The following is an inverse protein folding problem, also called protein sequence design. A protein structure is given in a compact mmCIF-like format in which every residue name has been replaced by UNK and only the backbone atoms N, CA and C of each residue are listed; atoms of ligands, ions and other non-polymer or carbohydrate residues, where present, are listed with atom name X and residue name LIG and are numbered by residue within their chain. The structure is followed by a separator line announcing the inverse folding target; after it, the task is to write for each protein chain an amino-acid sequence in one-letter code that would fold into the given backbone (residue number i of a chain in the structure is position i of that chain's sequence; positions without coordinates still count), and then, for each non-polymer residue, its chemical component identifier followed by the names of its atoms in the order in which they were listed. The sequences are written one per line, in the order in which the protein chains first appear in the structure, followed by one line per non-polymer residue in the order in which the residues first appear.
data_IF_830735054405
#
_entry.id   IF_830735054405
#
_cell.length_a   1.000
_cell.length_b   1.000
_cell.length_c   1.000
_cell.angle_alpha   90.00
_cell.angle_beta   90.00
_cell.angle_gamma   90.00
#
_symmetry.space_group_name_H-M   'P 1'
#
loop_
_entity.id
_entity.type
_entity.pdbx_description
1 polymer ?
#
# COMPACT_ATOMS: atom_id res chain seq x y z
N UNK A 1 6.18 -1.70 20.68
CA UNK A 1 5.57 -0.20 20.98
C UNK A 1 4.91 0.08 19.70
N UNK A 2 3.65 0.75 19.57
CA UNK A 2 3.33 1.65 18.72
C UNK A 2 3.52 2.98 18.35
N UNK A 3 3.58 3.44 17.36
CA UNK A 3 4.41 4.67 17.09
C UNK A 3 4.74 5.36 16.20
N UNK A 4 3.61 4.67 14.69
CA UNK A 4 2.90 5.17 13.57
C UNK A 4 1.96 5.75 13.47
N UNK A 5 1.76 7.69 13.59
CA UNK A 5 1.23 8.31 13.94
C UNK A 5 0.10 9.03 12.55
N UNK A 6 -1.21 9.30 12.63
CA UNK A 6 -1.89 9.52 11.59
C UNK A 6 -0.91 10.51 11.13
N UNK A 7 -0.14 11.32 11.05
CA UNK A 7 0.23 12.17 10.55
C UNK A 7 1.57 11.52 9.71
N UNK A 8 2.61 10.73 10.52
CA UNK A 8 3.38 9.70 9.73
C UNK A 8 3.10 9.01 8.80
N UNK A 9 2.01 8.32 8.94
CA UNK A 9 1.37 7.49 7.73
C UNK A 9 0.51 8.18 6.76
N UNK A 10 0.58 9.25 6.94
CA UNK A 10 -0.31 10.24 5.92
C UNK A 10 1.00 10.38 5.04
N UNK A 11 2.07 11.00 5.80
CA UNK A 11 3.36 11.53 4.54
C UNK A 11 3.98 9.77 3.91
N UNK A 12 3.88 8.97 4.36
CA UNK A 12 4.18 7.45 3.55
C UNK A 12 3.54 6.97 2.71
N UNK A 13 2.42 7.32 2.96
CA UNK A 13 1.14 7.18 1.68
C UNK A 13 1.11 7.67 0.30
N UNK A 14 1.70 8.92 0.04
CA UNK A 14 1.90 9.66 -1.15
C UNK A 14 3.44 8.48 -1.81
N UNK A 15 4.54 9.09 -1.25
CA UNK A 15 5.82 7.91 -1.84
C UNK A 15 5.17 6.83 -2.18
N UNK A 16 4.69 5.65 -1.23
CA UNK A 16 4.40 4.61 -1.35
C UNK A 16 3.41 4.42 -2.49
N UNK A 17 2.26 5.32 -2.96
CA UNK A 17 1.47 5.02 -3.60
C UNK A 17 2.19 5.19 -5.23
N UNK A 18 2.96 6.59 -5.26
CA UNK A 18 3.90 6.91 -6.00
C UNK A 18 5.10 5.35 -6.85
N UNK A 19 5.63 5.07 -5.51
CA UNK A 19 6.20 3.94 -5.69
C UNK A 19 5.67 2.43 -6.24
N UNK A 20 4.89 2.18 -5.72
CA UNK A 20 3.77 1.34 -6.22
C UNK A 20 3.52 1.71 -8.27
N UNK A 21 3.30 2.61 -8.64
CA UNK A 21 3.04 2.91 -9.88
C UNK A 21 4.66 2.59 -10.57
N UNK A 22 5.39 3.36 -10.62
CA UNK A 22 6.87 3.57 -10.96
C UNK A 22 7.20 2.62 -10.80
N UNK A 23 8.39 1.92 -9.27
CA UNK A 23 8.58 0.41 -9.49
C UNK A 23 8.45 -0.56 -10.26
N UNK A 24 7.59 -1.05 -10.49
CA UNK A 24 7.26 -2.02 -11.28
C UNK A 24 8.09 -1.65 -13.05
N UNK A 25 7.46 -0.45 -13.82
CA UNK A 25 8.32 -0.36 -14.59
C UNK A 25 10.00 -0.24 -14.36
N UNK A 26 10.46 0.22 -13.46
CA UNK A 26 12.01 0.31 -13.03
C UNK A 26 12.80 -1.18 -13.05
N UNK A 27 11.97 -1.81 -12.45
CA UNK A 27 12.82 -3.01 -11.80
C UNK A 27 12.52 -4.49 -12.87
N UNK A 28 11.14 -3.54 -14.12
CA UNK A 28 11.06 -4.87 -14.73
C UNK A 28 10.36 -6.14 -14.24
N UNK A 29 9.15 -5.86 -13.52
CA UNK A 29 7.94 -6.51 -13.26
C UNK A 29 6.92 -7.32 -14.51
N UNK A 30 6.53 -8.45 -14.52
CA UNK A 30 5.69 -8.84 -15.05
C UNK A 30 6.17 -9.60 -16.18
N UNK A 31 7.16 -10.42 -15.70
CA UNK A 31 8.13 -11.32 -16.52
C UNK A 31 7.92 -12.60 -16.13
N UNK A 32 7.29 -12.98 -15.47
CA UNK A 32 5.72 -14.37 -14.43
C UNK A 32 5.08 -14.10 -14.84
N UNK A 33 4.36 -13.24 -15.46
CA UNK A 33 2.94 -12.60 -15.13
C UNK A 33 2.49 -11.48 -15.81
N UNK A 34 1.86 -10.98 -16.53
CA UNK A 34 1.70 -9.40 -16.75
C UNK A 34 0.95 -9.05 -15.65
N UNK A 35 0.16 -9.75 -15.19
CA UNK A 35 -0.71 -9.86 -13.82
C UNK A 35 0.18 -8.72 -12.67
N UNK A 36 1.48 -8.83 -12.61
CA UNK A 36 2.60 -8.49 -11.47
C UNK A 36 2.71 -7.37 -11.99
N UNK A 37 2.57 -6.29 -13.04
CA UNK A 37 3.12 -5.28 -12.86
C UNK A 37 1.66 -4.92 -13.20
N UNK A 38 0.45 -5.50 -13.78
CA UNK A 38 -0.68 -4.52 -13.79
C UNK A 38 -1.16 -4.43 -12.23
N UNK A 39 -1.15 -5.32 -11.40
CA UNK A 39 -1.67 -5.56 -9.90
C UNK A 39 -1.13 -4.41 -9.03
N UNK A 40 0.33 -3.98 -9.25
CA UNK A 40 1.02 -2.95 -8.64
C UNK A 40 0.82 -2.06 -9.18
N UNK A 41 0.49 -1.38 -10.23
CA UNK A 41 0.15 -0.21 -10.40
C UNK A 41 -1.29 0.09 -10.24
N UNK A 42 -2.23 -0.70 -10.63
CA UNK A 42 -3.67 -0.40 -10.22
C UNK A 42 -3.67 -0.46 -9.15
N UNK A 43 -3.16 -1.46 -7.84
CA UNK A 43 -2.98 -0.26 -6.52
C UNK A 43 -2.34 0.35 -6.23
N UNK A 44 -1.11 0.98 -6.83
CA UNK A 44 -0.88 2.35 -6.86
C UNK A 44 -1.71 3.61 -7.04
N UNK A 45 -2.14 3.54 -7.98
CA UNK A 45 -3.45 4.56 -8.57
C UNK A 45 -4.75 4.59 -7.51
N UNK A 46 -5.12 3.14 -7.27
CA UNK A 46 -6.22 3.23 -6.22
C UNK A 46 -5.10 3.27 -4.57
N UNK A 47 -4.69 3.07 -4.01
CA UNK A 47 -4.08 3.71 -3.19
C UNK A 47 -3.83 5.22 -3.04
N UNK A 48 -3.09 5.54 -4.20
CA UNK A 48 -2.96 7.47 -4.24
C UNK A 48 -4.19 8.23 -4.17
N UNK A 49 -5.39 7.09 -4.95
CA UNK A 49 -7.01 7.90 -4.69
C UNK A 49 -7.59 7.72 -3.58
N UNK A 50 -7.34 6.89 -2.68
CA UNK A 50 -7.59 6.20 -1.21
C UNK A 50 -6.95 7.64 -0.39
N UNK A 51 -5.78 8.14 -0.75
CA UNK A 51 -4.99 8.77 0.05
C UNK A 51 -5.71 10.69 -0.14
N UNK A 52 -5.97 10.82 -0.88
CA UNK A 52 -7.02 12.17 -1.62
C UNK A 52 -7.91 12.31 -1.30
N UNK A 53 -8.34 10.84 -1.03
CA UNK A 53 -10.21 10.83 -0.41
C UNK A 53 -10.12 10.78 1.20
N UNK A 54 -8.87 10.33 1.68
CA UNK A 54 -8.95 10.38 3.24
C UNK A 54 -8.98 11.55 3.83
N UNK A 55 -9.53 11.31 5.47
CA UNK A 55 -9.71 12.19 6.39
C UNK A 55 -8.29 11.98 6.82
N UNK A 56 -7.42 12.88 6.57
CA UNK A 56 -6.02 13.31 7.03
C UNK A 56 -5.68 14.24 7.09
N UNK A 57 -4.71 14.95 7.16
CA UNK A 57 -4.45 16.31 7.36
C UNK A 57 -3.66 16.88 5.61
N UNK A 58 -3.14 15.68 4.88
CA UNK A 58 -2.97 15.73 3.76
C UNK A 58 -3.81 15.47 2.50
N UNK A 59 -5.03 15.00 3.09
CA UNK A 59 -6.17 14.67 2.23
C UNK A 59 -7.22 15.73 1.76
N UNK A 60 -7.38 15.82 0.29
CA UNK A 60 -8.13 16.70 -0.11
C UNK A 60 -9.19 16.77 -0.49
N UNK A 61 -9.92 15.52 -0.37
CA UNK A 61 -11.65 15.65 -0.24
C UNK A 61 -12.12 14.50 0.38
N UNK A 62 -11.84 14.71 1.97
CA UNK A 62 -12.10 13.88 2.88
C UNK A 62 -13.10 13.11 3.35
N UNK A 63 -13.61 12.48 2.69
CA UNK A 63 -15.32 11.73 2.40
C UNK A 63 -14.80 10.33 3.19
N UNK A 64 -13.28 9.76 3.17
CA UNK A 64 -13.20 8.38 3.64
C UNK A 64 -12.44 8.44 4.81
N UNK A 65 -13.46 7.74 6.10
CA UNK A 65 -12.65 8.14 7.35
C UNK A 65 -11.51 7.30 7.41
N UNK A 66 -10.27 7.50 8.45
CA UNK A 66 -8.89 7.34 8.27
C UNK A 66 -8.76 5.59 8.89
N UNK A 67 -10.11 5.42 9.74
CA UNK A 67 -10.19 4.21 10.24
C UNK A 67 -10.21 2.86 8.76
N UNK A 68 -11.05 3.32 8.11
CA UNK A 68 -11.32 2.82 6.99
C UNK A 68 -9.67 2.76 5.98
N UNK A 69 -9.37 3.63 5.74
CA UNK A 69 -8.09 3.90 4.99
C UNK A 69 -7.39 2.30 5.27
N UNK A 70 -6.97 2.64 6.82
CA UNK A 70 -6.12 1.50 7.49
C UNK A 70 -6.42 0.50 7.14
N UNK A 71 -7.72 -0.05 7.39
CA UNK A 71 -8.78 -1.45 6.75
C UNK A 71 -7.83 -1.99 5.13
N UNK A 72 -8.13 -0.73 4.53
CA UNK A 72 -7.81 -1.35 2.88
C UNK A 72 -6.60 -1.65 3.53
N UNK A 73 -5.72 -0.57 4.11
CA UNK A 73 -4.25 -1.08 3.86
C UNK A 73 -3.58 -2.39 4.29
N UNK A 74 -4.68 -2.58 5.61
CA UNK A 74 -4.51 -4.03 5.73
C UNK A 74 -4.36 -5.29 4.87
N UNK A 75 -5.63 -5.12 4.17
CA UNK A 75 -6.05 -5.89 3.16
C UNK A 75 -5.22 -5.68 1.92
N UNK A 76 -4.58 -4.75 1.85
CA UNK A 76 -3.49 -4.37 0.58
C UNK A 76 -2.27 -5.52 0.92
N UNK A 77 -1.76 -5.42 2.42
CA UNK A 77 -0.82 -5.84 2.40
C UNK A 77 -1.43 -7.60 2.39
N UNK A 78 -2.39 -8.51 3.10
CA UNK A 78 -2.74 -9.58 3.03
C UNK A 78 -2.41 -9.97 1.54
N UNK A 79 -3.07 -8.93 0.65
CA UNK A 79 -3.23 -9.26 -1.41
C UNK A 79 -2.01 -9.22 -1.56
N UNK A 80 -0.61 -8.74 -1.26
CA UNK A 80 0.51 -8.63 -1.39
C UNK A 80 1.21 -10.04 -1.40
N UNK A 81 1.04 -10.03 0.16
CA UNK A 81 1.51 -11.72 0.74
C UNK A 81 1.29 -12.85 0.49
N UNK A 82 -0.02 -12.72 -0.49
CA UNK A 82 -0.55 -14.11 -1.21
C UNK A 82 -0.53 -13.87 -2.72
N UNK A 83 -0.52 -12.71 -3.23
CA UNK A 83 -0.47 -12.92 -5.05
C UNK A 83 0.71 -13.60 -5.02
N UNK A 84 2.06 -13.67 -4.97
CA UNK A 84 2.97 -14.44 -5.37
C UNK A 84 2.46 -16.31 -5.78
N UNK A 85 1.83 -16.52 -4.23
CA UNK A 85 1.48 -17.78 -4.27
C UNK A 85 0.29 -18.36 -5.42
N UNK A 86 -0.47 -17.19 -5.44
CA UNK A 86 -1.76 -17.30 -6.06
C UNK A 86 -1.92 -17.07 -7.63
N UNK A 87 -0.82 -16.48 -8.09
CA UNK A 87 -1.07 -16.46 -9.62
C UNK A 87 1.08 -16.81 -9.91
N UNK A 88 1.69 -17.50 -8.82
CA UNK A 88 2.65 -18.12 -9.42
C UNK A 88 3.99 -17.15 -9.76
N UNK A 89 4.06 -15.97 -8.86
CA UNK A 89 4.77 -14.73 -9.55
C UNK A 89 6.32 -15.72 -8.89
N UNK A 90 7.49 -15.49 -9.88
CA UNK A 90 8.44 -15.87 -9.24
C UNK A 90 9.73 -14.63 -9.51
N UNK A 91 10.31 -14.94 -8.96
CA UNK A 91 12.22 -14.00 -8.79
C UNK A 91 11.51 -12.51 -8.54
N UNK A 92 11.99 -11.67 -8.99
CA UNK A 92 11.40 -10.38 -8.72
C UNK A 92 10.08 -9.64 -8.84
N UNK A 93 9.10 -10.29 -9.21
CA UNK A 93 8.24 -10.35 -9.28
C UNK A 93 7.25 -11.03 -7.64
N UNK A 94 7.66 -12.06 -7.41
CA UNK A 94 7.83 -12.53 -6.04
C UNK A 94 8.37 -11.79 -4.94
N UNK A 95 9.45 -11.62 -4.87
CA UNK A 95 10.15 -10.45 -3.81
C UNK A 95 9.78 -8.92 -3.71
N UNK A 96 9.14 -7.89 -4.69
CA UNK A 96 8.53 -7.05 -5.07
C UNK A 96 7.55 -7.22 -3.85
N UNK A 97 6.27 -7.87 -4.02
CA UNK A 97 5.38 -7.98 -3.46
C UNK A 97 5.32 -8.62 -2.27
N UNK A 98 6.14 -9.53 -1.77
CA UNK A 98 6.58 -9.86 -0.45
C UNK A 98 7.07 -8.17 0.41
N UNK A 99 8.17 -7.46 -0.06
CA UNK A 99 8.45 -6.45 0.49
C UNK A 99 7.52 -5.71 0.82
N UNK A 100 6.67 -4.89 -0.67
CA UNK A 100 5.76 -3.98 -0.24
C UNK A 100 4.65 -4.57 0.72
N UNK A 101 4.02 -5.99 0.96
CA UNK A 101 2.93 -6.08 1.90
C UNK A 101 3.40 -6.03 3.12
N UNK A 102 4.48 -6.88 3.42
CA UNK A 102 5.38 -6.84 4.52
C UNK A 102 5.59 -5.39 5.34
N UNK A 103 5.79 -4.53 4.45
CA UNK A 103 6.01 -3.37 4.77
C UNK A 103 4.82 -2.40 5.16
N UNK A 104 4.22 -2.38 4.17
CA UNK A 104 2.65 -1.86 4.90
C UNK A 104 2.35 -2.89 5.83
N UNK A 105 2.17 -4.30 5.70
CA UNK A 105 1.69 -4.64 7.16
C UNK A 105 2.42 -4.03 8.58
N UNK A 106 3.62 -3.67 8.28
CA UNK A 106 4.05 -3.63 9.40
C UNK A 106 4.13 -1.73 9.94
N UNK A 107 4.11 -1.37 8.69
CA UNK A 107 3.30 0.41 9.00
C UNK A 107 1.99 0.17 9.91
N UNK A 108 0.92 -0.32 9.24
CA UNK A 108 -0.16 -0.66 9.71
C UNK A 108 -0.20 -1.26 11.53
N UNK A 109 0.54 -2.56 12.06
CA UNK A 109 0.15 -2.71 12.66
C UNK A 109 1.13 -1.93 13.79
N UNK A 110 1.91 -1.29 13.45
CA UNK A 110 2.77 0.44 14.08
C UNK A 110 1.91 1.20 14.47
N UNK A 111 0.98 1.20 14.16
CA UNK A 111 0.30 2.27 14.16
C UNK A 111 -0.65 2.74 15.43
N UNK A 112 -0.01 3.76 15.65
CA UNK A 112 -0.53 4.70 17.43
C UNK A 112 -2.17 5.04 17.02
N UNK A 113 -2.89 4.32 18.07
CA UNK A 113 -4.13 4.79 18.11
C UNK A 113 -4.37 6.14 18.91
N UNK A 114 -5.35 7.18 17.64
CA UNK A 114 -5.03 8.62 18.18
C UNK A 114 -6.56 8.72 18.97
N UNK A 115 -6.98 9.37 19.87
CA UNK A 115 -8.17 9.77 20.54
C UNK A 115 -8.83 10.89 18.78
N UNK A 116 -10.35 10.67 18.53
CA UNK A 116 -10.48 11.84 18.04
C UNK A 116 -10.88 12.81 19.48
N UNK A 117 -10.32 14.02 19.23
CA UNK A 117 -10.64 14.74 20.19
C UNK A 117 -11.25 15.97 19.49
#
# INVERSE_FOLDING_TARGET
MKFVTKRIHAFLDYPVAIALIVLPFLLGLGDSSPLALQLSVATGIAAFILTLLTDHHLGVLKVISYKMHLVVDFIVAIVFIIAPFAFSFEGIDAYYYWINGIAVLTVVSLHKSEIVV
#
